data_IF_302183971633
#
_entry.id   IF_302183971633
#
_cell.length_a   1.000
_cell.length_b   1.000
_cell.length_c   1.000
_cell.angle_alpha   90.00
_cell.angle_beta   90.00
_cell.angle_gamma   90.00
#
_symmetry.space_group_name_H-M   'P 1'
#
loop_
_entity.id
_entity.type
_entity.pdbx_description
1 polymer ?
#
# COMPACT_ATOMS: atom_id res chain seq x y z
N UNK A 1 -44.05 -8.40 45.34
CA UNK A 1 -43.13 -8.76 44.24
C UNK A 1 -43.89 -9.35 42.61
N UNK A 2 -43.97 -9.03 41.85
CA UNK A 2 -44.36 -9.60 40.86
C UNK A 2 -43.13 -10.14 39.68
N UNK A 3 -43.91 -11.56 39.61
CA UNK A 3 -42.83 -12.74 39.42
C UNK A 3 -42.83 -12.08 37.57
N UNK A 4 -42.30 -11.91 37.17
CA UNK A 4 -41.85 -11.86 35.38
C UNK A 4 -40.75 -13.48 34.79
N UNK A 5 -41.99 -14.18 34.76
CA UNK A 5 -41.46 -15.67 33.70
C UNK A 5 -41.36 -15.05 32.64
N UNK A 6 -40.13 -14.93 31.91
CA UNK A 6 -39.47 -15.04 30.59
C UNK A 6 -39.69 -16.14 30.10
N UNK A 7 -40.36 -16.45 28.61
CA UNK A 7 -40.23 -17.64 27.94
C UNK A 7 -38.70 -17.73 27.76
N UNK A 8 -37.91 -18.80 27.63
CA UNK A 8 -36.78 -19.36 27.12
C UNK A 8 -37.10 -19.65 25.92
N UNK A 9 -36.46 -19.33 24.47
CA UNK A 9 -36.95 -20.10 23.28
C UNK A 9 -35.53 -20.56 22.86
N UNK A 10 -35.56 -21.90 22.35
CA UNK A 10 -34.34 -22.77 21.80
C UNK A 10 -33.85 -21.34 20.86
N UNK A 11 -32.59 -21.73 20.78
CA UNK A 11 -31.36 -20.46 20.47
C UNK A 11 -30.77 -21.51 19.58
N UNK A 12 -30.56 -21.31 17.92
CA UNK A 12 -29.21 -21.59 17.46
C UNK A 12 -27.90 -20.51 17.55
N UNK A 13 -26.46 -20.81 17.90
CA UNK A 13 -25.58 -20.30 17.33
C UNK A 13 -25.24 -20.15 15.75
N UNK A 14 -25.48 -19.03 15.31
CA UNK A 14 -24.86 -18.82 14.17
C UNK A 14 -23.79 -17.37 13.95
N UNK A 15 -22.81 -17.53 13.77
CA UNK A 15 -21.39 -17.25 13.54
C UNK A 15 -21.21 -16.54 14.85
N UNK A 16 -21.50 -15.15 15.10
CA UNK A 16 -21.28 -14.73 16.52
C UNK A 16 -22.34 -14.19 17.21
N UNK A 17 -23.72 -14.45 17.00
CA UNK A 17 -25.13 -14.49 17.36
C UNK A 17 -25.83 -15.54 17.82
N UNK A 18 -26.47 -15.45 19.04
CA UNK A 18 -27.80 -16.35 19.14
C UNK A 18 -28.81 -15.89 19.12
N UNK A 19 -29.42 -16.57 17.43
CA UNK A 19 -31.24 -16.93 16.80
C UNK A 19 -31.89 -17.60 17.44
N UNK A 20 -33.31 -17.31 17.45
CA UNK A 20 -34.51 -18.15 18.08
C UNK A 20 -34.69 -19.17 16.86
N UNK A 21 -34.28 -19.86 17.16
CA UNK A 21 -34.50 -21.68 15.86
C UNK A 21 -35.93 -21.50 15.20
N UNK A 22 -36.82 -20.50 15.56
CA UNK A 22 -37.78 -21.06 14.85
C UNK A 22 -38.04 -19.28 13.98
N UNK A 23 -37.05 -18.75 13.86
CA UNK A 23 -37.06 -17.30 12.41
C UNK A 23 -36.44 -17.74 11.32
N UNK A 24 -36.81 -17.61 10.25
CA UNK A 24 -36.09 -18.09 8.84
C UNK A 24 -35.19 -17.26 8.49
N UNK A 25 -34.30 -18.00 8.16
CA UNK A 25 -33.36 -18.09 7.94
C UNK A 25 -32.70 -16.65 7.11
N UNK A 26 -33.27 -16.41 6.32
CA UNK A 26 -33.50 -15.11 5.77
C UNK A 26 -33.25 -14.16 6.19
N UNK A 27 -34.49 -13.94 7.31
CA UNK A 27 -34.70 -12.92 8.17
C UNK A 27 -33.32 -12.22 8.95
N UNK A 28 -32.68 -13.31 9.74
CA UNK A 28 -31.45 -13.24 10.17
C UNK A 28 -30.58 -12.66 9.57
N UNK A 29 -30.54 -13.05 8.36
CA UNK A 29 -29.75 -12.73 7.27
C UNK A 29 -29.87 -11.65 6.70
N UNK A 30 -30.58 -10.94 6.83
CA UNK A 30 -31.30 -9.59 6.26
C UNK A 30 -30.70 -8.54 7.70
N UNK A 31 -31.05 -8.76 9.03
CA UNK A 31 -30.20 -8.41 9.84
C UNK A 31 -28.78 -8.14 9.73
N UNK A 32 -28.59 -9.48 9.70
CA UNK A 32 -26.86 -9.72 9.50
C UNK A 32 -26.01 -8.88 8.52
N UNK A 33 -26.66 -8.42 7.82
CA UNK A 33 -26.21 -7.44 6.33
C UNK A 33 -26.60 -6.11 6.79
N UNK A 34 -27.20 -6.01 7.62
CA UNK A 34 -26.95 -4.47 8.39
C UNK A 34 -26.29 -4.28 9.08
N UNK A 35 -25.75 -5.17 10.36
CA UNK A 35 -24.45 -5.05 11.23
C UNK A 35 -23.06 -5.54 10.54
N UNK A 36 -22.77 -4.65 9.22
CA UNK A 36 -22.13 -5.32 8.87
C UNK A 36 -20.48 -5.07 9.66
N UNK A 37 -20.47 -3.91 10.78
CA UNK A 37 -19.42 -4.24 11.52
C UNK A 37 -19.28 -5.06 12.85
N UNK A 38 -20.30 -5.96 12.98
CA UNK A 38 -20.09 -6.78 14.07
C UNK A 38 -19.55 -8.27 13.79
N UNK A 39 -19.70 -8.32 12.13
CA UNK A 39 -19.51 -9.55 11.53
C UNK A 39 -17.91 -9.03 11.25
N UNK A 40 -17.07 -7.92 10.99
CA UNK A 40 -15.81 -7.59 10.61
C UNK A 40 -15.44 -8.00 12.23
N UNK A 41 -15.55 -7.32 13.22
CA UNK A 41 -15.25 -7.46 14.54
C UNK A 41 -15.15 -8.98 14.99
N UNK A 42 -16.55 -9.60 15.12
CA UNK A 42 -16.53 -11.05 15.64
C UNK A 42 -15.15 -12.14 14.51
N UNK A 43 -15.22 -11.76 13.26
CA UNK A 43 -14.32 -12.60 12.66
C UNK A 43 -12.79 -12.07 13.00
N UNK A 44 -12.57 -10.99 13.12
CA UNK A 44 -11.11 -10.73 13.57
C UNK A 44 -10.66 -11.77 15.26
N UNK A 45 -11.84 -11.49 16.28
CA UNK A 45 -11.92 -11.63 17.37
C UNK A 45 -11.49 -13.63 16.97
N UNK A 46 -12.32 -14.56 15.92
CA UNK A 46 -11.65 -15.30 16.22
C UNK A 46 -10.72 -16.17 15.30
N UNK A 47 -10.42 -15.41 14.56
CA UNK A 47 -9.00 -15.63 13.60
C UNK A 47 -8.07 -14.80 13.52
N UNK A 48 -7.80 -14.15 14.97
CA UNK A 48 -6.29 -13.48 15.29
C UNK A 48 -5.13 -14.15 15.26
N UNK A 49 -5.45 -15.48 15.66
CA UNK A 49 -4.49 -16.28 15.56
C UNK A 49 -3.16 -16.36 14.05
N UNK A 50 -4.68 -16.88 12.81
CA UNK A 50 -4.41 -17.19 11.61
C UNK A 50 -3.91 -16.11 11.02
N UNK A 51 -4.58 -14.69 11.51
CA UNK A 51 -3.88 -13.65 11.21
C UNK A 51 -2.33 -13.52 11.45
N UNK A 52 -2.23 -13.39 12.62
CA UNK A 52 -0.80 -13.68 13.15
C UNK A 52 0.29 -14.78 12.43
N UNK A 53 0.23 -15.49 12.30
CA UNK A 53 1.02 -16.79 11.15
C UNK A 53 0.73 -16.01 10.01
N UNK A 54 -0.45 -15.63 9.21
CA UNK A 54 -0.60 -14.86 7.96
C UNK A 54 1.13 -13.87 7.88
N UNK A 55 0.56 -13.06 8.68
CA UNK A 55 1.87 -11.73 9.17
C UNK A 55 3.15 -12.56 8.89
N UNK A 56 3.66 -13.13 9.66
CA UNK A 56 4.78 -13.76 9.63
C UNK A 56 5.40 -14.62 8.47
N UNK A 57 4.05 -15.23 7.65
CA UNK A 57 4.29 -15.90 6.41
C UNK A 57 5.00 -14.57 5.13
N UNK A 58 3.77 -13.53 5.55
CA UNK A 58 4.03 -12.25 4.39
C UNK A 58 5.48 -11.65 4.64
N UNK A 59 6.19 -11.41 5.81
CA UNK A 59 7.60 -10.66 5.89
C UNK A 59 8.66 -11.63 5.60
N UNK A 60 7.84 -13.04 5.96
CA UNK A 60 8.89 -13.98 5.54
C UNK A 60 9.27 -14.33 4.34
N UNK A 61 8.37 -14.49 3.96
CA UNK A 61 8.04 -14.98 2.14
C UNK A 61 8.13 -13.43 1.22
N UNK A 62 7.78 -12.20 2.00
CA UNK A 62 8.89 -10.81 1.49
C UNK A 62 10.34 -10.75 1.59
N UNK A 63 10.65 -10.61 3.16
CA UNK A 63 12.67 -11.15 2.76
C UNK A 63 13.07 -11.94 2.11
N UNK A 64 12.49 -13.53 1.91
CA UNK A 64 13.37 -14.09 1.48
C UNK A 64 12.84 -13.99 0.03
N UNK A 65 11.93 -13.06 -0.83
CA UNK A 65 11.89 -12.48 -2.31
C UNK A 65 13.24 -11.40 -2.62
N UNK A 66 13.55 -10.74 -1.51
CA UNK A 66 14.48 -10.06 -1.46
C UNK A 66 15.32 -10.33 -1.73
N UNK A 67 15.90 -11.53 -1.05
CA UNK A 67 16.93 -12.50 -1.18
C UNK A 67 17.54 -13.16 -2.73
N UNK A 68 15.73 -13.73 -3.01
CA UNK A 68 15.86 -14.10 -4.14
C UNK A 68 16.43 -13.23 -5.54
N UNK A 69 15.50 -11.65 -5.37
CA UNK A 69 15.85 -10.97 -6.40
C UNK A 69 17.31 -10.41 -6.38
N UNK A 70 17.86 -10.23 -4.87
CA UNK A 70 18.96 -9.86 -5.20
C UNK A 70 20.40 -10.90 -5.39
N UNK A 71 19.85 -12.77 -5.23
CA UNK A 71 20.71 -13.80 -6.07
C UNK A 71 20.62 -13.83 -7.82
N UNK A 72 19.50 -14.14 -7.88
CA UNK A 72 19.02 -13.95 -9.41
C UNK A 72 18.64 -12.63 -10.22
N UNK A 73 18.68 -11.69 -9.83
CA UNK A 73 18.31 -10.17 -10.58
C UNK A 73 16.92 -10.72 -11.53
N UNK A 74 17.22 -10.47 -12.96
CA UNK A 74 16.17 -10.22 -13.91
C UNK A 74 15.56 -11.55 -13.95
N UNK A 75 16.09 -12.72 -13.68
CA UNK A 75 15.70 -14.22 -13.96
C UNK A 75 14.77 -14.66 -12.76
N UNK A 76 14.97 -13.70 -11.56
CA UNK A 76 14.07 -14.13 -10.47
C UNK A 76 12.61 -13.39 -11.31
N UNK A 77 12.23 -12.58 -11.24
CA UNK A 77 11.22 -11.49 -11.98
C UNK A 77 10.29 -12.55 -12.80
N UNK A 78 11.16 -12.92 -13.68
CA UNK A 78 10.39 -14.21 -14.87
C UNK A 78 9.95 -15.27 -14.06
N UNK A 79 10.65 -16.09 -13.30
CA UNK A 79 10.77 -17.44 -12.79
C UNK A 79 9.27 -17.10 -12.30
N UNK A 80 9.34 -15.93 -11.16
CA UNK A 80 8.01 -15.29 -10.02
C UNK A 80 7.08 -15.61 -10.88
N UNK A 81 6.97 -15.08 -12.14
CA UNK A 81 6.08 -15.01 -12.80
C UNK A 81 5.20 -15.95 -13.84
N UNK A 82 6.06 -17.23 -13.88
CA UNK A 82 5.93 -18.63 -14.18
C UNK A 82 5.39 -19.04 -12.99
N UNK A 83 5.72 -18.87 -11.76
CA UNK A 83 5.45 -19.57 -10.40
C UNK A 83 3.84 -19.11 -10.11
N UNK A 84 4.02 -17.46 -10.00
CA UNK A 84 2.40 -17.02 -9.85
C UNK A 84 1.04 -17.73 -10.50
N UNK A 85 1.81 -17.84 -11.71
CA UNK A 85 0.69 -18.28 -12.94
C UNK A 85 0.49 -19.55 -12.28
N UNK A 86 1.73 -20.81 -12.20
CA UNK A 86 1.31 -21.81 -11.30
C UNK A 86 0.73 -21.91 -10.66
N UNK A 87 0.94 -21.43 -9.49
CA UNK A 87 -0.39 -21.14 -8.26
C UNK A 87 -1.54 -20.77 -8.88
N UNK A 88 -1.58 -20.16 -9.18
CA UNK A 88 -3.04 -19.40 -9.69
C UNK A 88 -3.75 -20.79 -9.99
N UNK A 89 -3.48 -20.99 -11.59
CA UNK A 89 -3.71 -21.84 -11.94
C UNK A 89 -4.01 -23.37 -11.17
N UNK A 90 -2.95 -23.96 -10.56
CA UNK A 90 -3.13 -24.94 -9.65
C UNK A 90 -4.18 -24.63 -8.39
N UNK A 91 -4.56 -23.00 -7.61
CA UNK A 91 -5.61 -22.84 -7.15
C UNK A 91 -6.81 -23.31 -7.63
N UNK A 92 -6.98 -22.69 -8.80
CA UNK A 92 -7.93 -22.73 -9.57
C UNK A 92 -8.84 -24.15 -9.98
N UNK A 93 -7.39 -24.90 -10.46
CA UNK A 93 -8.16 -26.44 -10.50
C UNK A 93 -8.72 -27.01 -9.60
N UNK A 94 -7.89 -26.88 -7.95
CA UNK A 94 -8.16 -27.37 -6.53
C UNK A 94 -9.70 -26.96 -6.65
N UNK A 95 -9.98 -25.51 -6.57
CA UNK A 95 -11.01 -24.82 -5.85
C UNK A 95 -12.59 -25.59 -7.10
N UNK A 96 -12.28 -25.39 -8.63
CA UNK A 96 -13.36 -26.20 -9.31
C UNK A 96 -13.29 -27.55 -8.80
N UNK A 97 -12.07 -28.31 -8.68
CA UNK A 97 -12.89 -30.41 -8.38
C UNK A 97 -13.49 -30.38 -6.58
N UNK A 98 -13.34 -28.92 -5.62
CA UNK A 98 -13.71 -29.21 -4.75
C UNK A 98 -15.16 -28.59 -4.59
N UNK A 99 -15.76 -27.58 -5.77
CA UNK A 99 -16.81 -27.25 -6.00
C UNK A 99 -17.69 -28.10 -6.65
N UNK A 100 -17.31 -29.29 -7.67
CA UNK A 100 -17.55 -30.33 -7.85
C UNK A 100 -18.19 -31.83 -7.23
N UNK A 101 -17.26 -31.83 -5.79
CA UNK A 101 -17.55 -32.62 -5.07
C UNK A 101 -18.87 -32.31 -4.27
N UNK A 102 -19.82 -33.21 -4.44
CA UNK A 102 -21.48 -32.66 -3.52
C UNK A 102 -20.97 -33.27 -2.38
N UNK A 103 -19.98 -34.27 -1.94
CA UNK A 103 -19.78 -34.78 -0.46
C UNK A 103 -19.00 -34.39 0.42
N UNK A 104 -18.07 -33.04 -0.03
CA UNK A 104 -17.66 -32.07 0.62
C UNK A 104 -17.98 -31.09 1.80
N UNK A 105 -19.00 -30.55 1.29
CA UNK A 105 -20.09 -29.67 1.86
C UNK A 105 -21.78 -29.89 2.13
N UNK A 106 -22.05 -31.13 2.19
CA UNK A 106 -23.48 -31.77 2.41
C UNK A 106 -24.41 -30.85 3.14
N UNK A 107 -24.23 -30.02 3.98
CA UNK A 107 -24.82 -29.31 5.04
C UNK A 107 -24.84 -27.95 4.84
N UNK A 108 -24.15 -27.42 4.41
CA UNK A 108 -24.00 -25.91 3.97
C UNK A 108 -24.05 -25.28 2.49
N UNK A 109 -25.21 -25.00 1.92
CA UNK A 109 -25.34 -24.58 0.94
C UNK A 109 -24.70 -23.39 0.37
N UNK A 110 -24.69 -22.07 1.58
CA UNK A 110 -23.59 -21.20 1.40
C UNK A 110 -22.37 -21.51 1.11
N UNK A 111 -22.02 -22.35 1.80
CA UNK A 111 -20.29 -23.12 1.91
C UNK A 111 -19.99 -23.19 0.18
N UNK A 112 -21.19 -24.28 -0.50
CA UNK A 112 -20.52 -24.40 -1.67
C UNK A 112 -21.04 -23.43 -2.77
N UNK A 113 -21.69 -22.80 -2.44
CA UNK A 113 -21.81 -21.51 -3.07
C UNK A 113 -20.92 -20.30 -3.25
N UNK A 114 -20.22 -20.23 -1.69
CA UNK A 114 -19.09 -19.58 -1.69
C UNK A 114 -17.68 -19.74 -2.64
N UNK A 115 -17.65 -21.41 -2.51
CA UNK A 115 -16.50 -21.93 -3.00
C UNK A 115 -16.75 -21.99 -4.80
N UNK A 116 -17.63 -21.94 -4.78
CA UNK A 116 -17.86 -22.32 -6.58
C UNK A 116 -17.98 -20.60 -6.79
N UNK A 117 -18.18 -20.08 -6.32
CA UNK A 117 -17.79 -17.88 -6.57
C UNK A 117 -16.20 -17.99 -6.38
N UNK A 118 -15.64 -18.26 -5.55
CA UNK A 118 -13.87 -18.40 -5.63
C UNK A 118 -13.52 -18.96 -6.73
N UNK A 119 -13.91 -20.23 -7.08
CA UNK A 119 -13.01 -20.58 -8.43
C UNK A 119 -13.48 -19.84 -9.81
N UNK A 120 -14.66 -19.61 -9.63
CA UNK A 120 -14.23 -18.11 -10.54
C UNK A 120 -13.88 -17.22 -10.57
N UNK A 121 -13.69 -16.48 -9.55
CA UNK A 121 -12.59 -15.33 -8.96
C UNK A 121 -11.54 -15.50 -9.70
N UNK A 122 -10.65 -17.03 -8.92
CA UNK A 122 -9.46 -17.23 -9.00
C UNK A 122 -9.01 -17.71 -10.91
N UNK A 123 -9.77 -18.17 -11.14
CA UNK A 123 -9.76 -18.40 -12.68
C UNK A 123 -9.58 -17.27 -13.76
N UNK A 124 -10.68 -16.35 -13.29
CA UNK A 124 -10.38 -15.33 -13.85
C UNK A 124 -9.31 -14.37 -13.75
N UNK A 125 -8.83 -14.04 -12.65
CA UNK A 125 -7.40 -14.11 -12.24
C UNK A 125 -6.06 -14.51 -12.66
N UNK A 126 -6.45 -15.91 -13.24
CA UNK A 126 -5.30 -15.79 -13.58
C UNK A 126 -5.10 -15.67 -15.11
N UNK A 127 -6.41 -15.92 -15.83
CA UNK A 127 -6.15 -15.25 -17.31
C UNK A 127 -6.05 -13.92 -17.38
N UNK A 128 -6.22 -13.29 -16.26
CA UNK A 128 -6.23 -11.73 -16.12
C UNK A 128 -4.55 -11.12 -15.89
N UNK A 129 -4.25 -12.21 -15.16
CA UNK A 129 -3.01 -12.01 -14.41
C UNK A 129 -1.47 -12.69 -16.03
N UNK A 130 -2.04 -13.70 -16.57
CA UNK A 130 -1.68 -13.89 -17.65
C UNK A 130 -1.50 -13.20 -18.84
N UNK A 131 -2.35 -12.56 -19.10
CA UNK A 131 -2.82 -11.33 -20.25
C UNK A 131 -1.76 -9.85 -19.81
N UNK A 132 -1.98 -9.67 -18.45
CA UNK A 132 -0.85 -8.25 -17.44
C UNK A 132 0.41 -8.88 -17.61
N UNK A 133 1.17 -10.43 -17.41
CA UNK A 133 2.45 -10.79 -17.80
C UNK A 133 2.90 -10.87 -19.26
N UNK A 134 1.60 -11.13 -20.38
CA UNK A 134 2.17 -10.84 -21.40
C UNK A 134 2.37 -9.34 -22.07
N UNK A 135 1.39 -8.43 -21.88
CA UNK A 135 1.47 -7.40 -21.85
C UNK A 135 2.65 -6.16 -20.98
N UNK A 136 3.50 -6.53 -19.95
CA UNK A 136 4.07 -6.07 -19.55
C UNK A 136 5.20 -6.66 -20.08
N UNK A 137 5.64 -7.83 -20.57
CA UNK A 137 7.07 -9.02 -21.01
C UNK A 137 8.13 -8.00 -21.24
N UNK A 138 8.07 -7.27 -22.11
CA UNK A 138 9.13 -6.34 -22.74
C UNK A 138 9.49 -5.61 -21.46
N UNK A 139 8.94 -4.69 -20.81
CA UNK A 139 9.08 -3.99 -19.68
C UNK A 139 9.58 -5.11 -18.60
N UNK A 140 9.28 -5.91 -17.92
CA UNK A 140 9.45 -6.61 -16.99
C UNK A 140 11.27 -6.88 -17.47
N UNK A 141 11.37 -7.20 -18.50
CA UNK A 141 12.79 -7.52 -19.00
C UNK A 141 13.57 -6.57 -18.77
N UNK A 142 13.08 -5.39 -19.20
CA UNK A 142 14.01 -4.12 -19.28
C UNK A 142 13.90 -3.45 -17.78
N UNK A 143 12.81 -4.02 -16.57
CA UNK A 143 12.98 -3.70 -15.32
C UNK A 143 14.25 -4.23 -14.90
N UNK A 144 14.14 -5.75 -14.96
CA UNK A 144 15.33 -7.09 -14.79
C UNK A 144 16.67 -6.40 -15.21
N UNK A 145 16.90 -5.80 -15.82
CA UNK A 145 18.22 -5.22 -16.35
C UNK A 145 18.70 -4.01 -15.02
N UNK A 146 17.98 -3.08 -15.00
CA UNK A 146 17.87 -2.25 -14.28
C UNK A 146 17.78 -3.06 -12.86
N UNK A 147 17.00 -3.88 -12.04
CA UNK A 147 17.01 -4.56 -11.09
C UNK A 147 18.60 -5.35 -10.76
N UNK A 148 19.00 -5.91 -11.97
CA UNK A 148 20.46 -6.12 -11.39
C UNK A 148 21.43 -5.62 -11.07
N UNK A 149 21.28 -4.11 -11.72
CA UNK A 149 22.40 -2.82 -11.00
C UNK A 149 21.88 -2.67 -9.32
N UNK A 150 20.32 -2.33 -9.03
CA UNK A 150 19.97 -2.42 -7.59
C UNK A 150 20.46 -3.69 -7.16
N UNK A 151 20.70 -4.95 -7.08
CA UNK A 151 20.91 -6.02 -6.84
C UNK A 151 22.85 -6.26 -6.34
N UNK A 152 23.56 -5.41 -7.36
CA UNK A 152 24.67 -5.18 -7.20
C UNK A 152 24.76 -4.36 -6.23
N UNK A 153 24.28 -2.96 -6.10
CA UNK A 153 24.43 -1.93 -4.82
C UNK A 153 23.91 -2.72 -3.42
N UNK A 154 22.56 -3.47 -3.41
CA UNK A 154 22.46 -4.07 -2.34
C UNK A 154 23.35 -5.16 -1.71
N UNK A 155 23.81 -5.69 -2.33
CA UNK A 155 24.44 -6.93 -2.09
C UNK A 155 26.11 -5.89 -1.39
N UNK A 156 26.73 -4.61 -1.49
CA UNK A 156 27.71 -4.32 -0.77
C UNK A 156 27.28 -3.28 0.18
N UNK A 157 25.73 -3.15 0.41
CA UNK A 157 25.37 -2.66 1.62
C UNK A 157 23.75 -3.13 2.10
N UNK A 158 24.63 -4.90 2.36
CA UNK A 158 23.45 -5.41 3.05
C UNK A 158 22.24 -5.30 4.23
N UNK A 159 22.67 -4.14 4.94
CA UNK A 159 22.19 -3.80 6.14
C UNK A 159 20.93 -2.49 5.62
N UNK A 160 20.37 -2.59 3.88
CA UNK A 160 19.52 -1.90 3.89
C UNK A 160 18.38 -2.76 3.90
N UNK A 161 19.05 -3.98 3.45
CA UNK A 161 18.12 -5.14 3.36
C UNK A 161 16.90 -5.39 4.89
N UNK A 162 17.43 -4.52 5.85
CA UNK A 162 16.72 -4.34 7.15
C UNK A 162 15.85 -3.32 7.24
N UNK A 163 16.05 -1.97 6.79
CA UNK A 163 15.47 -0.83 6.52
C UNK A 163 14.21 -1.08 6.15
N UNK A 164 13.65 -1.88 5.78
CA UNK A 164 11.90 -2.44 5.36
C UNK A 164 10.91 -2.72 7.02
N UNK A 165 11.84 -3.17 7.66
CA UNK A 165 11.52 -3.90 8.86
C UNK A 165 11.06 -2.47 9.79
N UNK A 166 12.01 -1.55 9.69
CA UNK A 166 11.72 -0.07 10.31
C UNK A 166 10.91 0.36 10.33
N UNK A 167 10.87 0.25 8.91
CA UNK A 167 9.07 1.37 8.04
C UNK A 167 8.08 0.34 8.59
N UNK A 168 8.28 -0.86 8.06
CA UNK A 168 6.43 -1.66 8.25
C UNK A 168 6.43 -1.97 10.13
N UNK A 169 7.67 -1.65 11.25
CA UNK A 169 7.65 -1.30 12.29
C UNK A 169 6.64 0.10 12.84
N UNK A 170 7.27 0.94 12.41
CA UNK A 170 6.73 1.95 12.25
C UNK A 170 5.01 2.02 11.55
N UNK A 171 4.96 1.94 10.53
CA UNK A 171 3.37 1.31 9.57
C UNK A 171 2.32 0.61 10.96
N UNK A 172 3.16 -0.48 11.68
CA UNK A 172 2.20 -1.25 12.27
C UNK A 172 2.10 -0.58 13.71
N UNK A 173 2.87 0.23 14.04
CA UNK A 173 2.69 1.66 15.05
C UNK A 173 1.65 2.36 15.11
N UNK A 174 1.76 2.89 13.53
CA UNK A 174 0.72 3.74 13.43
C UNK A 174 -0.27 3.12 13.36
N UNK A 175 -0.98 1.83 12.73
CA UNK A 175 -2.01 1.45 12.34
C UNK A 175 -2.47 1.05 14.47
N UNK A 176 -2.02 0.51 14.86
CA UNK A 176 -2.06 0.19 16.05
C UNK A 176 -2.69 1.38 16.49
N UNK A 177 -1.81 2.57 16.61
CA UNK A 177 -2.27 3.95 17.19
C UNK A 177 -3.41 4.21 16.90
N UNK A 178 -3.30 4.29 15.72
CA UNK A 178 -5.13 5.06 14.57
C UNK A 178 -6.15 4.29 15.16
N UNK A 179 -6.07 2.63 15.60
CA UNK A 179 -7.09 2.07 15.96
C UNK A 179 -7.64 2.69 17.34
N UNK A 180 -6.80 3.03 18.29
CA UNK A 180 -7.03 2.97 19.37
C UNK A 180 -7.33 4.30 19.48
N UNK A 181 -7.33 5.52 18.32
CA UNK A 181 -7.70 6.94 18.86
C UNK A 181 -8.93 7.06 17.92
N UNK A 182 -9.14 6.22 17.07
CA UNK A 182 -10.15 5.96 16.42
C UNK A 182 -11.55 5.28 17.44
N UNK A 183 -11.32 4.68 18.01
CA UNK A 183 -11.88 3.85 19.21
C UNK A 183 -12.42 4.69 20.08
N UNK A 184 -10.98 5.47 20.58
CA UNK A 184 -11.77 6.69 22.17
C UNK A 184 -12.88 7.80 20.92
N UNK A 185 -12.27 8.02 19.58
CA UNK A 185 -13.37 9.05 19.22
C UNK A 185 -14.35 8.52 19.35
N UNK A 186 -14.77 7.17 18.75
CA UNK A 186 -15.91 6.82 18.72
C UNK A 186 -17.04 6.59 19.80
N UNK A 187 -16.12 5.78 20.67
CA UNK A 187 -16.49 5.76 22.21
C UNK A 187 -16.72 7.10 22.77
N UNK A 188 -16.10 8.29 22.52
CA UNK A 188 -16.88 9.58 22.80
C UNK A 188 -17.91 10.13 22.85
N UNK A 189 -18.72 9.27 22.26
CA UNK A 189 -20.23 9.17 21.95
C UNK A 189 -21.55 9.79 23.62
N UNK A 190 -22.35 10.73 22.73
CA UNK A 190 -23.36 10.60 23.99
C UNK A 190 -24.84 9.59 24.17
N UNK A 191 -25.09 9.10 25.35
CA UNK A 191 -26.08 8.46 25.23
C UNK A 191 -27.36 9.13 25.28
N UNK A 192 -28.53 8.90 24.34
CA UNK A 192 -29.66 10.13 24.53
C UNK A 192 -30.46 8.93 24.65
N UNK A 193 -31.43 9.32 25.82
CA UNK A 193 -33.00 8.20 25.41
C UNK A 193 -34.00 8.87 24.75
N UNK A 194 -34.37 7.73 24.21
CA UNK A 194 -35.93 7.92 23.22
C UNK A 194 -37.15 7.06 24.04
N UNK A 195 -38.10 7.33 23.91
CA UNK A 195 -39.49 6.93 24.19
C UNK A 195 -39.54 6.11 22.56
N UNK A 196 -39.44 4.47 22.80
CA UNK A 196 -40.31 3.75 21.86
C UNK A 196 -41.79 3.17 22.32
N UNK A 197 -42.47 3.02 21.52
CA UNK A 197 -44.12 3.05 21.87
C UNK A 197 -43.72 1.25 21.00
N UNK A 198 -44.28 0.52 21.79
CA UNK A 198 -44.22 -0.98 21.36
C UNK A 198 -45.82 -0.85 21.10
N UNK A 199 -46.33 -1.22 19.80
CA UNK A 199 -47.79 -1.54 20.02
C UNK A 199 -47.74 -3.14 20.97
N UNK A 200 -49.03 -3.42 21.30
CA UNK A 200 -49.22 -4.83 22.20
C UNK A 200 -50.71 -4.63 22.71
N UNK A 201 -51.33 -6.05 22.79
CA UNK A 201 -52.49 -6.24 22.80
C UNK A 201 -53.39 -6.31 23.53
N UNK A 202 -52.65 -5.71 25.17
CA UNK A 202 -53.94 -5.15 26.22
C UNK A 202 -51.94 -4.90 27.12
N UNK A 203 -52.22 -3.47 27.61
CA UNK A 203 -52.67 -2.28 26.76
C UNK A 203 -52.04 -2.31 25.61
N UNK A 204 -52.73 -1.05 24.75
CA UNK A 204 -52.64 -1.56 22.98
C UNK A 204 -50.82 -0.33 22.77
N UNK A 205 -50.36 0.11 23.99
CA UNK A 205 -49.42 0.67 23.51
C UNK A 205 -48.16 0.36 24.94
N UNK A 206 -47.50 -0.05 24.52
CA UNK A 206 -46.03 -0.02 25.36
C UNK A 206 -45.48 1.56 25.70
N UNK A 207 -44.66 1.84 26.47
CA UNK A 207 -43.67 2.92 26.35
C UNK A 207 -42.35 2.75 27.14
N UNK A 208 -41.46 2.24 26.00
CA UNK A 208 -40.49 1.44 26.34
C UNK A 208 -39.24 2.95 26.53
N UNK A 209 -38.67 2.80 27.33
CA UNK A 209 -37.39 3.84 27.61
C UNK A 209 -36.05 3.07 26.75
N UNK A 210 -35.93 3.32 25.79
CA UNK A 210 -34.55 2.57 24.80
C UNK A 210 -33.49 4.08 24.79
N UNK A 211 -32.16 3.44 24.75
CA UNK A 211 -31.01 4.27 24.76
C UNK A 211 -30.50 4.05 23.68
N UNK A 212 -30.51 4.96 22.76
CA UNK A 212 -29.25 4.90 21.60
C UNK A 212 -28.30 5.88 22.27
N UNK A 213 -27.00 5.42 21.32
CA UNK A 213 -25.93 5.59 21.09
C UNK A 213 -25.94 7.04 19.87
N UNK A 214 -25.65 7.91 20.29
CA UNK A 214 -25.31 9.10 19.14
C UNK A 214 -23.91 9.76 19.30
N UNK A 215 -23.49 9.64 18.12
CA UNK A 215 -21.87 10.56 17.95
C UNK A 215 -21.75 11.91 17.16
N UNK A 216 -21.67 12.50 18.09
CA UNK A 216 -21.83 14.41 17.56
C UNK A 216 -21.29 14.59 16.33
N UNK A 217 -21.51 15.53 16.01
CA UNK A 217 -21.18 16.40 14.53
C UNK A 217 -19.81 16.75 14.57
N UNK A 218 -18.92 17.25 15.79
CA UNK A 218 -17.96 17.54 16.18
C UNK A 218 -16.71 16.37 16.29
N UNK A 219 -17.33 15.24 17.10
CA UNK A 219 -16.59 13.62 16.69
C UNK A 219 -16.42 13.37 15.46
N UNK A 220 -17.68 13.40 14.57
CA UNK A 220 -17.01 13.48 12.90
C UNK A 220 -15.97 14.06 12.77
N UNK A 221 -15.79 15.52 13.09
CA UNK A 221 -14.94 16.61 12.04
C UNK A 221 -13.92 15.76 13.16
N UNK A 222 -13.59 15.10 14.57
CA UNK A 222 -12.10 14.75 14.59
C UNK A 222 -11.96 13.43 14.11
N UNK A 223 -12.87 13.06 13.53
CA UNK A 223 -12.44 11.30 12.87
C UNK A 223 -11.96 11.77 11.59
N UNK A 224 -12.68 13.12 10.67
CA UNK A 224 -12.34 13.20 9.46
C UNK A 224 -10.21 13.96 9.58
N UNK A 225 -10.24 14.93 10.62
CA UNK A 225 -8.87 15.29 10.79
C UNK A 225 -7.81 14.40 11.49
N UNK A 226 -8.37 13.00 12.18
CA UNK A 226 -7.29 11.86 12.28
C UNK A 226 -7.15 11.08 11.23
N UNK A 227 -8.27 10.90 9.89
CA UNK A 227 -7.82 10.22 8.87
C UNK A 227 -7.05 10.85 8.02
N UNK A 228 -6.95 12.27 8.24
CA UNK A 228 -5.81 13.07 7.41
C UNK A 228 -4.36 13.22 8.06
N UNK A 229 -4.64 13.34 9.22
CA UNK A 229 -3.11 13.06 10.71
C UNK A 229 -2.37 11.54 10.17
N UNK A 230 -3.45 10.64 10.21
CA UNK A 230 -3.07 8.88 9.43
C UNK A 230 -2.35 9.16 8.00
N UNK A 231 -2.97 9.89 7.17
CA UNK A 231 -2.20 9.47 5.95
C UNK A 231 -1.57 10.35 6.14
N UNK A 232 -1.18 11.44 6.14
CA UNK A 232 0.00 12.23 6.80
C UNK A 232 1.05 11.70 6.95
N UNK A 233 0.82 11.35 8.49
CA UNK A 233 2.19 10.20 9.01
C UNK A 233 2.11 8.68 8.28
N UNK A 234 1.39 8.34 7.74
CA UNK A 234 1.94 7.30 6.18
C UNK A 234 2.70 7.75 5.54
N UNK A 235 2.57 8.57 4.88
CA UNK A 235 3.40 8.92 3.52
C UNK A 235 5.13 9.49 4.66
N UNK A 236 5.04 10.02 5.67
CA UNK A 236 5.82 10.94 6.26
C UNK A 236 6.62 9.16 6.80
N UNK A 237 6.11 7.86 7.79
CA UNK A 237 6.89 6.90 7.63
C UNK A 237 7.78 6.58 6.33
N UNK A 238 6.91 6.49 5.14
CA UNK A 238 6.82 5.93 3.67
C UNK A 238 8.62 6.55 3.66
N UNK A 239 8.70 7.52 3.15
CA UNK A 239 9.70 8.70 3.22
C UNK A 239 10.93 8.55 3.70
N UNK A 240 10.97 8.20 5.60
CA UNK A 240 12.02 7.86 6.00
C UNK A 240 12.86 6.73 5.41
N UNK A 241 12.15 5.48 4.77
CA UNK A 241 12.91 4.64 4.67
C UNK A 241 13.53 5.13 3.11
N UNK A 242 12.63 5.39 2.39
CA UNK A 242 13.24 6.57 1.39
C UNK A 242 14.61 6.63 1.16
N UNK A 243 14.42 8.38 2.29
CA UNK A 243 15.80 9.32 2.20
C UNK A 243 16.65 8.29 2.88
N UNK A 244 16.74 7.43 3.89
CA UNK A 244 17.82 6.50 4.28
C UNK A 244 18.11 5.64 3.18
N UNK A 245 17.50 4.84 2.11
CA UNK A 245 17.82 4.41 0.90
C UNK A 245 18.65 4.86 -0.03
N UNK A 246 18.66 5.87 -0.03
CA UNK A 246 18.82 7.18 -0.91
C UNK A 246 19.71 7.38 -0.61
N UNK A 247 20.17 7.91 0.63
CA UNK A 247 21.23 8.62 1.55
C UNK A 247 22.48 7.64 1.02
N UNK A 248 21.88 5.87 1.75
CA UNK A 248 23.02 5.24 1.41
C UNK A 248 23.75 4.72 0.18
N UNK A 249 22.48 4.77 -0.71
CA UNK A 249 22.99 4.23 -2.27
C UNK A 249 23.62 5.67 -2.93
N UNK A 250 23.72 6.95 -2.69
CA UNK A 250 24.53 8.24 -2.78
C UNK A 250 25.90 7.60 -2.38
N UNK A 251 25.88 7.66 -1.43
CA UNK A 251 27.51 7.60 -0.35
C UNK A 251 28.18 6.43 -1.71
N UNK A 252 27.29 5.07 -1.56
CA UNK A 252 27.74 4.28 -2.51
C UNK A 252 28.27 4.64 -4.39
N UNK A 253 27.28 5.55 -4.31
CA UNK A 253 27.26 5.50 -5.90
C UNK A 253 28.41 6.79 -6.40
N UNK A 254 28.53 8.15 -5.38
CA UNK A 254 29.80 8.69 -5.50
C UNK A 254 31.26 8.05 -4.66
N UNK A 255 31.25 7.26 -4.35
CA UNK A 255 32.37 6.31 -3.34
C UNK A 255 33.34 6.27 -4.62
N UNK A 256 34.67 6.02 -4.48
CA UNK A 256 35.87 5.88 -5.09
C UNK A 256 35.46 4.48 -5.62
N UNK A 257 36.05 4.24 -6.87
CA UNK A 257 36.67 2.84 -7.08
C UNK A 257 37.45 2.08 -6.64
N UNK A 258 37.72 1.19 -5.92
CA UNK A 258 38.79 0.58 -5.57
C UNK A 258 39.68 -0.01 -6.47
N UNK A 259 40.98 0.32 -6.48
CA UNK A 259 42.23 0.25 -7.06
C UNK A 259 42.64 -1.66 -7.03
N UNK A 260 41.85 -2.45 -6.07
CA UNK A 260 42.41 -3.48 -6.26
C UNK A 260 41.24 -4.67 -6.43
N UNK A 261 40.05 -4.49 -6.13
CA UNK A 261 38.72 -5.24 -5.89
C UNK A 261 37.56 -4.38 -6.26
N UNK A 262 36.90 -4.84 -7.38
CA UNK A 262 35.15 -4.07 -7.55
C UNK A 262 34.22 -3.53 -6.67
N UNK A 263 34.84 -3.56 -5.60
CA UNK A 263 34.30 -2.47 -4.55
C UNK A 263 34.67 -1.53 -3.93
N UNK A 264 33.67 -0.62 -4.02
CA UNK A 264 33.74 0.80 -3.65
C UNK A 264 34.31 1.07 -2.55
N UNK A 265 35.25 2.00 -2.29
CA UNK A 265 35.61 2.49 -0.64
C UNK A 265 34.93 3.64 -0.42
N UNK A 266 34.20 3.09 0.71
CA UNK A 266 32.98 3.84 1.03
C UNK A 266 33.41 4.21 2.22
N UNK A 267 33.08 5.64 2.51
CA UNK A 267 33.08 6.64 3.60
C UNK A 267 32.18 7.36 4.03
N UNK A 268 31.33 6.79 4.94
CA UNK A 268 31.90 6.46 6.14
C UNK A 268 32.00 4.61 6.19
N UNK A 269 32.54 3.82 7.07
CA UNK A 269 32.73 2.49 7.24
C UNK A 269 30.99 1.97 7.20
N UNK A 270 30.07 2.21 7.82
CA UNK A 270 28.91 1.88 7.82
C UNK A 270 27.77 3.01 7.08
N UNK A 271 27.72 3.31 5.43
CA UNK A 271 27.12 3.92 4.93
C UNK A 271 25.20 3.71 5.89
N UNK A 272 24.51 3.09 6.02
CA UNK A 272 23.60 2.35 6.20
C UNK A 272 23.25 3.10 7.46
N UNK A 273 23.97 2.84 8.33
CA UNK A 273 24.30 3.27 9.77
C UNK A 273 24.36 5.06 10.17
N UNK A 274 24.75 5.43 9.07
CA UNK A 274 25.18 6.63 8.81
C UNK A 274 24.09 7.38 8.22
N UNK A 275 23.14 6.99 7.40
CA UNK A 275 21.91 7.14 6.56
C UNK A 275 20.64 7.33 7.61
N UNK A 276 20.79 6.38 8.27
CA UNK A 276 19.35 6.04 9.41
C UNK A 276 20.34 7.15 10.47
N UNK A 277 21.18 7.80 10.99
CA UNK A 277 21.67 8.46 11.95
C UNK A 277 21.49 9.74 11.53
N UNK A 278 21.68 10.34 10.05
CA UNK A 278 21.32 11.24 9.32
C UNK A 278 20.12 11.72 9.41
N UNK A 279 19.19 10.82 8.70
CA UNK A 279 17.64 10.90 8.85
C UNK A 279 16.80 11.47 10.07
N UNK A 280 17.61 10.75 10.95
CA UNK A 280 16.72 11.27 12.18
C UNK A 280 17.30 12.14 13.08
N UNK A 281 18.43 12.23 12.86
CA UNK A 281 18.94 13.74 13.25
C UNK A 281 19.12 15.05 12.69
N UNK A 282 18.60 15.23 11.67
CA UNK A 282 18.95 16.01 10.11
C UNK A 282 18.02 16.36 9.40
N UNK A 283 16.65 15.46 8.77
CA UNK A 283 16.30 15.49 7.89
C UNK A 283 14.78 15.04 7.87
N UNK A 284 14.00 14.90 9.35
CA UNK A 284 13.36 15.06 9.95
C UNK A 284 12.01 15.68 9.82
N UNK A 285 12.58 17.07 9.77
CA UNK A 285 11.92 18.43 9.18
C UNK A 285 11.99 18.49 7.93
N UNK A 286 12.20 18.17 6.92
CA UNK A 286 12.46 18.33 5.80
C UNK A 286 11.75 16.47 5.50
N UNK A 287 11.47 16.17 5.77
CA UNK A 287 10.34 15.10 5.39
C UNK A 287 8.81 15.11 5.85
N UNK A 288 8.63 15.83 7.70
CA UNK A 288 7.54 16.21 7.97
C UNK A 288 6.94 16.77 7.01
N UNK A 289 7.73 18.28 6.36
CA UNK A 289 6.94 19.31 5.49
C UNK A 289 6.87 18.84 4.12
N UNK A 290 8.00 17.81 3.70
CA UNK A 290 7.32 17.34 2.09
C UNK A 290 6.43 16.55 2.35
N UNK A 291 6.05 15.42 3.08
CA UNK A 291 4.62 14.55 3.52
C UNK A 291 3.12 15.44 3.61
N UNK A 292 3.70 16.06 4.86
CA UNK A 292 2.47 17.36 4.79
C UNK A 292 2.21 18.50 3.63
N UNK A 293 2.60 18.66 2.80
CA UNK A 293 3.01 19.43 1.05
C UNK A 293 2.07 18.07 0.45
N UNK A 294 2.88 17.10 0.55
CA UNK A 294 2.25 15.72 -0.50
C UNK A 294 0.91 15.18 -0.16
N UNK A 295 0.62 15.35 1.51
CA UNK A 295 -0.88 15.04 1.54
C UNK A 295 -1.94 16.08 1.29
N UNK A 296 -1.63 17.38 1.41
CA UNK A 296 -2.29 18.58 1.20
C UNK A 296 -3.09 19.02 0.01
N UNK A 297 -1.75 18.56 -0.84
CA UNK A 297 -2.17 18.49 -2.60
C UNK A 297 -3.12 17.43 -2.85
N UNK A 298 -3.17 16.31 -2.16
CA UNK A 298 -4.17 15.18 -2.88
C UNK A 298 -5.39 15.80 -2.78
N UNK A 299 -5.66 16.10 -1.82
CA UNK A 299 -6.81 16.57 -0.67
C UNK A 299 -7.76 18.08 -1.53
N UNK A 300 -6.20 18.82 -2.06
CA UNK A 300 -7.00 20.29 -2.31
C UNK A 300 -7.50 20.11 -4.15
N UNK A 301 -6.71 18.77 -5.02
CA UNK A 301 -6.74 18.45 -6.16
C UNK A 301 -8.71 17.42 -6.36
N UNK A 302 -8.40 17.20 -5.35
CA UNK A 302 -10.36 16.60 -4.96
C UNK A 302 -11.30 17.48 -5.02
N UNK A 303 -10.85 18.43 -4.19
CA UNK A 303 -12.06 19.44 -3.76
C UNK A 303 -12.02 20.34 -4.57
N UNK A 304 -10.46 20.92 -5.65
CA UNK A 304 -11.01 21.40 -7.09
C UNK A 304 -12.04 20.91 -7.86
N UNK A 305 -11.38 19.69 -8.15
CA UNK A 305 -12.30 18.94 -9.23
C UNK A 305 -14.09 18.96 -8.79
N UNK A 306 -14.04 18.65 -7.81
CA UNK A 306 -15.78 18.52 -7.60
C UNK A 306 -16.34 20.21 -7.40
N UNK A 307 -15.43 21.06 -7.08
CA UNK A 307 -15.86 22.57 -6.86
C UNK A 307 -16.19 23.16 -8.57
N UNK A 308 -15.08 22.23 -9.72
CA UNK A 308 -14.96 23.05 -10.84
C UNK A 308 -16.73 22.13 -11.63
N UNK A 309 -16.65 20.77 -11.13
CA UNK A 309 -17.99 20.07 -11.40
C UNK A 309 -19.37 20.72 -11.24
N UNK A 310 -19.67 21.63 -9.89
CA UNK A 310 -20.55 21.95 -9.18
C UNK A 310 -20.53 23.54 -10.21
N UNK A 311 -19.56 24.10 -10.18
CA UNK A 311 -19.20 25.34 -10.72
C UNK A 311 -20.12 25.71 -12.15
N UNK A 312 -20.59 24.75 -13.18
CA UNK A 312 -21.04 24.69 -13.91
C UNK A 312 -22.94 24.42 -13.90
N UNK A 313 -23.38 23.88 -12.63
CA UNK A 313 -24.57 23.52 -12.50
C UNK A 313 -25.85 24.16 -11.62
N UNK A 314 -25.25 26.04 -11.52
CA UNK A 314 -26.11 26.58 -11.35
C UNK A 314 -25.38 28.03 -9.75
N UNK A 315 -25.02 29.14 -10.71
CA UNK A 315 -24.22 30.16 -10.09
C UNK A 315 -24.92 31.22 -10.08
N UNK A 316 -25.25 31.97 -9.04
CA UNK A 316 -25.14 33.44 -8.98
C UNK A 316 -23.78 34.29 -9.14
N UNK A 317 -23.76 35.23 -9.55
CA UNK A 317 -22.89 36.17 -10.06
C UNK A 317 -21.96 36.68 -9.15
N UNK A 318 -22.10 36.49 -7.45
CA UNK A 318 -21.52 36.42 -6.05
C UNK A 318 -20.83 35.04 -6.09
N UNK A 319 -20.83 34.22 -6.03
CA UNK A 319 -20.89 32.92 -6.09
C UNK A 319 -19.59 32.34 -7.54
N UNK A 320 -20.21 32.77 -8.38
CA UNK A 320 -18.96 32.86 -9.73
C UNK A 320 -17.09 33.69 -9.35
N UNK A 321 -17.74 34.87 -8.68
CA UNK A 321 -16.25 35.80 -8.53
C UNK A 321 -15.89 35.05 -7.30
N UNK A 322 -16.05 34.60 -6.31
CA UNK A 322 -15.57 33.71 -5.34
C UNK A 322 -14.83 32.54 -5.67
N UNK A 323 -15.83 31.76 -6.54
CA UNK A 323 -15.27 31.00 -7.22
C UNK A 323 -14.08 31.39 -8.24
N UNK A 324 -13.93 32.10 -9.00
CA UNK A 324 -13.07 32.72 -9.65
C UNK A 324 -11.52 32.86 -9.19
N UNK A 325 -12.14 33.15 -8.13
CA UNK A 325 -10.28 34.02 -6.90
C UNK A 325 -10.03 33.04 -6.55
N UNK A 326 -11.19 31.35 -6.13
CA UNK A 326 -10.74 30.38 -5.55
C UNK A 326 -9.81 29.65 -6.22
N UNK A 327 -10.28 29.85 -7.51
CA UNK A 327 -9.50 28.88 -8.45
C UNK A 327 -8.26 29.79 -8.72
N UNK A 328 -8.04 30.71 -8.91
CA UNK A 328 -6.89 31.53 -9.29
C UNK A 328 -5.92 31.22 -8.09
N UNK A 329 -6.30 31.44 -6.53
CA UNK A 329 -5.23 30.74 -5.47
C UNK A 329 -5.36 29.70 -5.75
N UNK A 330 -6.14 28.74 -5.94
CA UNK A 330 -5.69 27.34 -6.30
C UNK A 330 -5.09 27.01 -7.74
N UNK A 331 -5.08 27.69 -8.60
CA UNK A 331 -3.46 27.62 -9.47
C UNK A 331 -2.87 28.04 -9.00
N UNK A 332 -2.62 29.31 -8.42
CA UNK A 332 -1.39 29.43 -8.04
C UNK A 332 -0.38 28.81 -7.05
N UNK A 333 -1.57 27.84 -5.98
CA UNK A 333 -1.00 26.44 -5.19
C UNK A 333 -0.28 25.59 -6.54
N UNK A 334 -1.00 25.05 -7.18
CA UNK A 334 -1.15 24.01 -8.20
C UNK A 334 0.10 24.22 -8.96
N UNK A 335 0.70 25.71 -9.40
CA UNK A 335 1.81 26.10 -10.15
C UNK A 335 3.08 25.57 -9.09
N UNK A 336 2.94 26.07 -7.90
CA UNK A 336 3.89 25.48 -6.81
C UNK A 336 3.82 24.42 -6.35
N UNK A 337 2.96 23.53 -6.72
CA UNK A 337 3.09 22.04 -6.21
C UNK A 337 3.48 21.42 -7.50
N UNK A 338 3.57 21.62 -8.51
CA UNK A 338 4.23 21.09 -9.64
C UNK A 338 5.80 20.60 -9.67
N UNK A 339 6.32 21.21 -8.59
CA UNK A 339 7.86 20.87 -8.42
C UNK A 339 7.60 19.69 -6.63
N UNK A 340 6.10 19.43 -6.22
CA UNK A 340 5.94 18.53 -5.16
C UNK A 340 5.87 17.32 -5.75
N UNK A 341 7.27 16.33 -5.62
CA UNK A 341 7.51 14.99 -6.63
C UNK A 341 8.21 14.42 -5.17
N UNK A 342 8.24 12.55 -5.14
CA UNK A 342 8.79 11.55 -4.21
C UNK A 342 10.39 12.34 -4.18
N UNK A 343 10.85 12.34 -5.97
CA UNK A 343 12.22 12.89 -5.86
C UNK A 343 13.18 14.18 -5.10
N UNK A 344 12.37 14.93 -5.20
CA UNK A 344 12.79 16.16 -4.25
C UNK A 344 13.07 15.57 -2.91
N UNK A 345 12.97 14.62 -2.12
CA UNK A 345 13.33 13.99 -0.94
C UNK A 345 14.47 13.01 -1.21
N UNK A 346 14.64 12.69 -2.47
CA UNK A 346 16.02 12.34 -3.08
C UNK A 346 17.55 12.77 -3.20
N UNK A 347 16.73 14.28 -3.62
CA UNK A 347 18.16 15.02 -4.06
C UNK A 347 18.18 15.92 -2.49
N UNK A 348 17.19 15.97 -2.01
CA UNK A 348 17.84 16.57 -0.29
C UNK A 348 18.49 15.52 -0.02
N UNK A 349 18.59 14.23 0.24
CA UNK A 349 19.18 13.10 0.42
C UNK A 349 20.94 13.24 0.16
N UNK A 350 20.46 13.38 -1.27
CA UNK A 350 22.05 13.43 -1.64
C UNK A 350 22.74 14.45 -1.56
N UNK A 351 22.13 15.95 -1.34
CA UNK A 351 22.57 17.16 -1.88
C UNK A 351 22.79 18.03 -0.26
N UNK A 352 21.91 17.39 0.58
CA UNK A 352 21.89 17.96 2.38
C UNK A 352 21.29 19.45 1.88
N UNK A 353 20.53 19.70 1.25
CA UNK A 353 19.83 20.70 0.78
C UNK A 353 18.29 20.91 1.46
N UNK A 354 17.56 22.00 1.39
CA UNK A 354 16.47 22.15 1.73
C UNK A 354 15.07 21.42 0.60
N UNK A 355 14.00 21.54 1.03
CA UNK A 355 13.08 20.58 -0.02
C UNK A 355 12.71 21.59 -1.13
N UNK A 356 12.85 22.70 -0.96
CA UNK A 356 12.27 23.54 -2.21
C UNK A 356 13.57 23.75 -2.89
N UNK A 357 14.61 24.22 -2.75
CA UNK A 357 16.03 23.94 -3.56
C UNK A 357 15.93 22.48 -4.29
N UNK A 358 16.04 21.38 -3.23
CA UNK A 358 16.09 20.06 -3.59
C UNK A 358 14.72 19.81 -5.32
N UNK A 359 13.47 19.97 -4.61
CA UNK A 359 12.50 20.14 -5.74
C UNK A 359 12.69 20.96 -6.99
N UNK A 360 13.52 22.12 -7.10
CA UNK A 360 13.18 22.70 -8.18
C UNK A 360 14.42 21.93 -9.10
N UNK A 361 15.73 21.71 -8.62
CA UNK A 361 16.94 21.02 -8.73
C UNK A 361 16.07 19.90 -9.55
N UNK A 362 15.54 18.94 -8.60
CA UNK A 362 15.05 17.37 -8.65
C UNK A 362 13.71 17.61 -10.31
N UNK A 363 13.08 18.71 -10.37
CA UNK A 363 12.31 19.22 -11.19
C UNK A 363 13.18 19.26 -12.85
N UNK A 364 14.19 19.87 -12.61
CA UNK A 364 14.90 20.12 -13.04
C UNK A 364 15.61 19.20 -14.44
N UNK A 365 16.02 17.87 -13.51
CA UNK A 365 16.90 17.19 -13.77
C UNK A 365 16.22 16.21 -14.09
N UNK A 366 14.55 15.55 -13.68
CA UNK A 366 13.57 15.06 -14.86
C UNK A 366 12.87 15.31 -15.77
N UNK A 367 12.76 16.71 -16.02
CA UNK A 367 12.25 17.90 -17.25
C UNK A 367 13.51 17.39 -18.08
N UNK A 368 14.71 17.70 -18.10
CA UNK A 368 15.66 17.26 -18.86
C UNK A 368 15.98 16.02 -19.34
N UNK A 369 15.01 15.04 -18.74
CA UNK A 369 15.42 13.01 -18.79
C UNK A 369 14.34 12.72 -19.20
N UNK A 370 13.14 13.81 -19.42
CA UNK A 370 11.86 12.80 -19.22
C UNK A 370 11.46 11.57 -19.83
N UNK A 371 11.70 11.85 -21.00
CA UNK A 371 11.47 10.03 -21.66
C UNK A 371 12.49 9.25 -21.15
N UNK A 372 12.98 8.95 -21.09
CA UNK A 372 14.32 8.07 -19.94
C UNK A 372 14.12 7.69 -18.92
N UNK A 373 13.87 9.25 -17.70
CA UNK A 373 13.35 8.70 -16.51
C UNK A 373 11.43 8.26 -16.70
N UNK A 374 10.96 8.52 -17.14
CA UNK A 374 9.24 7.97 -17.17
C UNK A 374 9.47 6.59 -17.65
N UNK A 375 10.41 6.27 -18.85
CA UNK A 375 10.61 4.69 -19.01
C UNK A 375 10.60 3.71 -18.12
N UNK A 376 11.76 4.81 -17.24
CA UNK A 376 12.18 3.32 -15.99
C UNK A 376 11.16 3.69 -15.09
N UNK A 377 10.75 4.54 -14.14
CA UNK A 377 10.05 4.64 -12.98
C UNK A 377 8.63 4.46 -13.14
N UNK A 378 7.94 3.85 -14.90
CA UNK A 378 7.42 3.39 -15.07
C UNK A 378 7.71 1.80 -14.97
N UNK A 379 8.79 1.05 -15.37
CA UNK A 379 9.21 -0.04 -15.25
C UNK A 379 9.47 -0.68 -13.82
N UNK A 380 9.90 0.13 -13.14
CA UNK A 380 10.56 -0.05 -11.68
C UNK A 380 9.24 -0.50 -10.94
N UNK A 381 7.96 0.49 -11.02
CA UNK A 381 7.24 0.49 -10.53
C UNK A 381 6.14 -1.55 -11.21
N UNK A 382 6.21 -1.57 -12.21
CA UNK A 382 5.52 -3.03 -12.75
C UNK A 382 6.43 -4.18 -12.18
N UNK A 383 7.86 -4.11 -12.05
CA UNK A 383 8.79 -5.40 -11.26
C UNK A 383 8.39 -5.20 -9.96
N UNK A 384 8.16 -4.08 -9.20
CA UNK A 384 7.90 -4.09 -8.08
C UNK A 384 6.71 -4.42 -7.42
N UNK A 385 5.29 -4.49 -8.42
CA UNK A 385 4.26 -4.52 -8.48
C UNK A 385 4.21 -6.41 -8.50
N UNK A 386 5.15 -6.87 -9.63
CA UNK A 386 4.94 -8.71 -9.47
C UNK A 386 5.51 -9.00 -7.93
N UNK A 387 6.48 -8.48 -7.46
CA UNK A 387 7.07 -8.53 -6.11
C UNK A 387 5.95 -9.03 -4.91
N UNK A 388 4.85 -7.92 -5.34
CA UNK A 388 3.46 -7.27 -4.05
C UNK A 388 2.47 -9.12 -4.40
N UNK A 389 2.80 -8.96 -5.64
CA UNK A 389 1.77 -10.32 -6.06
C UNK A 389 2.13 -11.68 -5.35
N UNK A 390 3.71 -12.21 -5.40
CA UNK A 390 3.40 -13.20 -5.34
C UNK A 390 3.70 -13.21 -3.92
N UNK A 391 4.10 -12.14 -2.89
CA UNK A 391 4.26 -11.89 -1.43
C UNK A 391 2.54 -12.21 -1.29
N UNK A 392 1.48 -11.29 -1.77
CA UNK A 392 0.61 -11.76 -1.70
C UNK A 392 -0.36 -13.24 -2.01
N UNK A 393 0.42 -13.62 -2.79
CA UNK A 393 -0.29 -15.01 -3.64
C UNK A 393 0.14 -16.44 -2.56
N UNK A 394 1.57 -16.15 -2.11
CA UNK A 394 2.13 -17.30 -1.40
C UNK A 394 1.71 -17.33 -0.23
N UNK A 395 1.43 -16.04 0.59
CA UNK A 395 0.26 -15.99 1.79
C UNK A 395 -0.47 -16.00 2.19
N UNK A 396 -1.63 -15.85 0.86
CA UNK A 396 -2.88 -16.37 1.14
C UNK A 396 -3.27 -17.82 0.68
N UNK A 397 -2.36 -18.37 -0.29
CA UNK A 397 -1.90 -20.08 -0.08
C UNK A 397 -2.04 -20.88 0.99
N UNK A 398 -0.95 -19.99 1.88
CA UNK A 398 -0.31 -20.50 3.12
C UNK A 398 -1.74 -20.34 4.19
N UNK A 399 -2.56 -19.18 4.01
CA UNK A 399 -3.63 -18.86 4.59
C UNK A 399 -4.78 -19.77 4.26
N UNK A 400 -4.96 -20.12 3.20
CA UNK A 400 -5.99 -21.41 2.91
C UNK A 400 -5.87 -22.68 3.48
N UNK A 401 -4.06 -23.06 3.35
CA UNK A 401 -4.07 -24.08 3.96
C UNK A 401 -4.44 -24.69 5.20
N UNK A 402 -4.43 -23.21 6.36
CA UNK A 402 -4.47 -23.44 7.17
C UNK A 402 -5.76 -22.91 8.18
N UNK A 403 -6.50 -22.83 7.11
CA UNK A 403 -7.68 -22.56 7.84
C UNK A 403 -8.69 -23.91 7.87
N UNK A 404 -9.11 -23.98 8.95
CA UNK A 404 -10.03 -25.01 9.29
C UNK A 404 -11.14 -24.81 8.74
N UNK A 405 -11.75 -25.64 8.55
CA UNK A 405 -12.95 -26.13 7.51
C UNK A 405 -14.25 -25.75 7.83
N UNK A 406 -14.45 -24.96 9.01
CA UNK A 406 -15.77 -24.82 9.25
C UNK A 406 -16.34 -22.69 8.74
N UNK A 407 -14.99 -21.98 8.73
CA UNK A 407 -14.96 -21.24 8.65
C UNK A 407 -14.94 -20.23 7.35
N UNK A 408 -16.26 -19.42 7.19
CA UNK A 408 -16.35 -18.48 5.50
C UNK A 408 -15.13 -18.25 5.30
N UNK A 409 -14.13 -18.74 3.98
CA UNK A 409 -12.95 -17.97 3.65
C UNK A 409 -12.79 -16.60 3.18
N UNK A 410 -13.78 -16.15 3.01
CA UNK A 410 -13.78 -14.51 1.95
C UNK A 410 -13.69 -13.90 2.64
N UNK A 411 -14.18 -13.40 3.98
CA UNK A 411 -13.67 -11.94 4.81
C UNK A 411 -12.28 -11.99 5.46
N UNK A 412 -11.85 -13.30 6.36
CA UNK A 412 -10.54 -13.86 6.17
C UNK A 412 -9.55 -13.52 5.19
N UNK A 413 -9.63 -13.92 3.91
CA UNK A 413 -9.05 -13.86 2.98
C UNK A 413 -8.82 -12.35 2.35
N UNK A 414 -9.80 -11.92 2.23
CA UNK A 414 -9.55 -10.18 1.85
C UNK A 414 -8.71 -9.56 2.56
N UNK A 415 -8.88 -9.66 4.29
CA UNK A 415 -8.40 -9.05 5.05
C UNK A 415 -7.00 -9.48 4.80
N UNK A 416 -6.47 -10.84 4.82
CA UNK A 416 -5.04 -11.24 4.63
C UNK A 416 -4.46 -10.72 3.04
N UNK A 417 -5.31 -10.70 1.93
CA UNK A 417 -4.59 -10.09 0.63
C UNK A 417 -3.91 -8.97 1.04
N UNK A 418 -5.27 -7.72 1.84
CA UNK A 418 -4.49 -6.26 1.93
C UNK A 418 -3.46 -6.45 2.84
N UNK A 419 -3.29 -6.97 3.82
CA UNK A 419 -2.15 -6.84 4.52
C UNK A 419 -0.93 -7.44 3.57
N UNK A 420 -1.11 -8.73 3.56
CA UNK A 420 -0.20 -8.96 2.79
C UNK A 420 0.67 -8.39 1.70
N UNK A 421 -0.37 -7.70 0.99
CA UNK A 421 0.57 -6.57 -0.02
C UNK A 421 0.67 -5.06 0.19
N UNK A 422 0.23 -4.75 1.41
CA UNK A 422 0.78 -3.61 2.60
C UNK A 422 2.26 -4.06 2.88
N UNK A 423 2.36 -5.35 3.64
CA UNK A 423 3.89 -6.30 4.34
C UNK A 423 4.35 -6.14 2.94
N UNK A 424 4.06 -6.61 1.46
CA UNK A 424 5.18 -6.66 0.56
C UNK A 424 5.47 -4.91 0.15
N UNK A 425 4.63 -4.02 0.00
CA UNK A 425 4.60 -2.99 -0.22
C UNK A 425 6.21 -2.34 0.28
N UNK A 426 6.02 -2.46 1.83
CA UNK A 426 7.13 -1.70 2.32
C UNK A 426 8.40 -2.61 1.92
N UNK A 427 8.41 -3.48 1.82
CA UNK A 427 9.72 -4.64 1.49
C UNK A 427 9.98 -4.33 -0.13
N UNK A 428 8.79 -3.95 -0.93
CA UNK A 428 9.93 -3.64 -2.85
C UNK A 428 9.91 -2.19 -2.93
N UNK A 429 9.32 -1.75 -1.81
CA UNK A 429 9.97 -0.54 -1.90
C UNK A 429 11.57 -0.29 -1.73
N UNK A 430 11.74 -0.63 -1.39
CA UNK A 430 13.59 -1.03 -0.85
C UNK A 430 14.22 -0.77 -2.81
N UNK A 431 13.82 -1.83 -3.52
CA UNK A 431 14.24 -1.90 -5.23
C UNK A 431 14.18 -1.10 -5.35
N UNK A 432 12.66 -0.25 -5.37
CA UNK A 432 12.27 0.62 -6.13
C UNK A 432 12.80 1.69 -5.93
N UNK A 433 12.81 2.58 -4.68
CA UNK A 433 13.96 3.38 -4.20
C UNK A 433 15.35 3.71 -4.37
N UNK A 434 15.87 2.42 -4.57
CA UNK A 434 17.19 1.96 -4.89
C UNK A 434 17.30 2.37 -6.61
N UNK A 435 16.74 1.64 -7.13
CA UNK A 435 16.65 2.07 -8.78
C UNK A 435 16.66 3.57 -8.86
N UNK A 436 15.65 3.97 -8.12
CA UNK A 436 15.20 5.94 -8.28
C UNK A 436 16.57 5.93 -8.19
N UNK A 437 17.07 6.24 -6.69
CA UNK A 437 17.95 6.79 -6.12
C UNK A 437 19.65 6.39 -7.31
N UNK A 438 19.77 5.06 -7.64
CA UNK A 438 20.57 5.13 -9.07
C UNK A 438 20.51 6.20 -9.96
N UNK A 439 19.35 6.08 -10.39
CA UNK A 439 19.04 7.06 -11.78
C UNK A 439 19.11 8.45 -11.44
N UNK A 440 18.75 9.30 -10.09
CA UNK A 440 18.84 10.63 -9.89
C UNK A 440 20.59 10.54 -10.00
N UNK A 441 20.95 9.89 -9.37
CA UNK A 441 22.61 9.73 -9.11
C UNK A 441 23.53 9.86 -9.76
N UNK A 442 22.88 9.02 -11.18
CA UNK A 442 23.40 9.33 -12.31
C UNK A 442 23.04 10.93 -13.56
N UNK A 443 21.75 10.98 -13.48
CA UNK A 443 21.17 11.81 -14.09
C UNK A 443 22.08 13.21 -13.11
N UNK A 444 22.28 13.21 -12.31
CA UNK A 444 22.91 14.62 -11.33
C UNK A 444 24.22 14.53 -11.65
N UNK A 445 24.96 13.61 -11.83
CA UNK A 445 26.78 13.20 -12.30
C UNK A 445 27.18 13.29 -13.55
N UNK A 446 25.98 13.33 -14.96
CA UNK A 446 25.90 13.77 -15.99
C UNK A 446 26.07 15.12 -15.71
N UNK A 447 24.33 15.97 -15.49
CA UNK A 447 24.53 17.66 -14.58
C UNK A 447 25.88 17.99 -14.56
N UNK A 448 26.49 17.58 -13.90
CA UNK A 448 27.91 18.15 -12.82
C UNK A 448 28.89 18.19 -13.92
N UNK A 449 29.32 17.35 -14.52
CA UNK A 449 30.49 17.17 -15.58
C UNK A 449 29.79 17.39 -17.01
N UNK A 450 29.17 18.31 -16.91
CA UNK A 450 29.12 19.32 -18.58
C UNK A 450 27.84 18.45 -18.94
N UNK A 451 27.12 18.21 -18.52
CA UNK A 451 25.66 17.24 -19.38
C UNK A 451 26.00 15.43 -19.37
N UNK A 452 24.97 15.11 -20.99
CA UNK A 452 24.85 13.68 -20.99
C UNK A 452 26.02 12.92 -21.81
N UNK A 453 26.19 11.46 -21.31
CA UNK A 453 27.72 11.11 -21.30
C UNK A 453 28.24 11.35 -20.64
N UNK A 454 28.86 12.41 -19.81
CA UNK A 454 29.91 12.40 -18.99
C UNK A 454 29.95 12.08 -17.63
N UNK A 455 29.08 10.89 -17.56
CA UNK A 455 29.01 10.42 -16.27
C UNK A 455 30.30 10.00 -15.31
N UNK A 456 30.91 10.27 -14.13
CA UNK A 456 32.10 9.79 -13.74
C UNK A 456 32.05 8.96 -13.56
N UNK A 457 31.06 8.84 -12.05
CA UNK A 457 30.75 7.86 -10.65
C UNK A 457 30.34 6.62 -10.95
N UNK A 458 29.44 6.47 -12.07
CA UNK A 458 28.32 6.10 -13.13
C UNK A 458 29.69 4.33 -13.17
N UNK A 459 29.22 3.41 -12.91
CA UNK A 459 29.56 1.72 -13.38
C UNK A 459 29.99 1.79 -15.17
N UNK A 460 30.42 1.28 -15.44
CA UNK A 460 30.46 1.22 -17.05
C UNK A 460 29.37 0.55 -17.63
N UNK A 461 28.63 -0.71 -16.58
CA UNK A 461 28.04 -1.64 -17.46
C UNK A 461 26.08 -0.65 -16.72
N UNK A 462 26.33 0.10 -15.69
CA UNK A 462 24.89 0.80 -15.80
C UNK A 462 25.60 2.37 -16.98
N UNK A 463 26.44 2.29 -17.17
CA UNK A 463 26.26 3.65 -18.32
C UNK A 463 25.86 2.91 -19.75
N UNK A 464 26.28 2.18 -19.95
CA UNK A 464 26.08 0.64 -20.85
C UNK A 464 24.37 0.86 -21.44
N UNK A 465 23.95 0.14 -19.95
CA UNK A 465 22.21 -0.24 -19.80
C UNK A 465 21.82 1.13 -20.04
N UNK A 466 21.67 1.85 -19.63
CA UNK A 466 21.26 3.08 -19.41
C UNK A 466 20.79 3.78 -21.14
N UNK A 467 22.67 3.86 -21.82
CA UNK A 467 22.80 4.62 -23.05
C UNK A 467 21.92 3.35 -23.61
N UNK A 468 21.95 2.46 -24.09
CA UNK A 468 21.49 1.33 -24.87
C UNK A 468 20.03 0.87 -24.92
N UNK A 469 19.28 1.23 -23.47
CA UNK A 469 17.76 1.04 -23.13
C UNK A 469 16.88 2.31 -23.32
N UNK A 470 17.52 3.60 -23.07
CA UNK A 470 16.98 4.20 -22.29
C UNK A 470 17.36 5.39 -23.22
N UNK A 471 18.32 5.47 -24.41
CA UNK A 471 18.69 7.05 -25.72
C UNK A 471 17.25 6.65 -26.38
N UNK A 472 16.39 7.87 -26.58
CA UNK A 472 15.97 7.66 -28.11
C UNK A 472 16.72 7.74 -29.19
N UNK A 473 16.46 6.77 -29.81
CA UNK A 473 16.76 6.04 -31.13
C UNK A 473 17.27 7.58 -32.00
N UNK A 474 16.37 8.39 -31.92
CA UNK A 474 16.46 9.47 -33.11
C UNK A 474 17.79 10.15 -32.57
N UNK A 475 18.36 9.87 -31.31
CA UNK A 475 19.62 10.92 -30.81
C UNK A 475 20.77 9.90 -30.64
N UNK A 476 20.85 9.14 -31.65
CA UNK A 476 22.49 7.99 -31.72
C UNK A 476 22.81 8.81 -33.13
N UNK A 477 22.20 9.38 -33.72
CA UNK A 477 22.31 9.38 -35.59
C UNK A 477 22.83 10.91 -35.69
N UNK A 478 23.44 11.91 -34.39
CA UNK A 478 23.87 13.23 -34.18
C UNK A 478 24.49 13.10 -33.24
#
# INVERSE_FOLDING_TARGET
MRNVTFQTYATHTWAYICAPANVPTEKTLIAQLQDSAGRFVGVLDKSWKVYGISCLVAVGSAFLYLIFLRLFGSFAVILSAFGIEGILVYSSYRLIVASADPTLYPSDPVMAQSIQALSIITCCSAIIFLLLVMYMAQRLILAGIFLRHASCVLAQLPSLLFVPFLTFGLLVGLFVWGIKVTVSIFGSGSITWNIATVTASSPATIHIMTESFRVDKVLRWFFLYHLWGMYWTLHFNLSIGEMITTTAVSIWYFSENGKKTSKKRLRPSSPVAYAVQSTLLKHLGTLTFSSAIGSLTRLSRSVYVKLQDRSELDASSSIEFFTKCCCCCMWCFDSCLRYVRKEAVYISAIQGSGYYHSAKLAYALLSANLVRYGALDRIGHASVFMGKLIVSVTTCLAFWLYLDKGTSPILPLAITVIFSFSVAHAFMTIYETTIDALLICFTLDESIHGGRGNAVYATGSLTESVNQHLRPKWQTIL
#
